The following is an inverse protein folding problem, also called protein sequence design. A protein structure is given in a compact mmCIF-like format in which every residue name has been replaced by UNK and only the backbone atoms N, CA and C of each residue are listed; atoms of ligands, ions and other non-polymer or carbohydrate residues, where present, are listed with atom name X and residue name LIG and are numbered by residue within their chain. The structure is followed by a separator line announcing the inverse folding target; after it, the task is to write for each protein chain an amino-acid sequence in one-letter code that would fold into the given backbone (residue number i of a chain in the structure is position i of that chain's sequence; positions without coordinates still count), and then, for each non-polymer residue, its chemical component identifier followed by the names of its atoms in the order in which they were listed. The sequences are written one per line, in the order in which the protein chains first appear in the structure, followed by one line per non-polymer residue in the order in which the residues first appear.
data_IF_480586611561
#
_entry.id   IF_480586611561
#
_cell.length_a   1.000
_cell.length_b   1.000
_cell.length_c   1.000
_cell.angle_alpha   90.00
_cell.angle_beta   90.00
_cell.angle_gamma   90.00
#
_symmetry.space_group_name_H-M   'P 1'
#
loop_
_entity.id
_entity.type
_entity.pdbx_description
1 polymer ?
#
# COMPACT_ATOMS: atom_id res chain seq x y z
N UNK A 1 -22.75 -4.16 4.78
CA UNK A 1 -21.35 -4.58 5.16
C UNK A 1 -20.36 -4.17 4.17
N UNK A 2 -19.00 -3.01 4.28
CA UNK A 2 -18.60 -2.72 3.11
C UNK A 2 -17.02 -3.83 3.04
N UNK A 3 -16.65 -4.10 3.57
CA UNK A 3 -15.52 -5.38 3.89
C UNK A 3 -15.30 -6.05 5.37
N UNK A 4 -15.25 -7.30 5.80
CA UNK A 4 -15.16 -6.99 7.19
C UNK A 4 -13.64 -6.81 7.89
N UNK A 5 -13.34 -6.70 8.73
CA UNK A 5 -12.40 -5.79 9.42
C UNK A 5 -11.04 -7.36 9.62
N UNK A 6 -11.55 -8.51 9.69
CA UNK A 6 -10.31 -9.15 10.18
C UNK A 6 -9.59 -9.66 8.42
N UNK A 7 -10.64 -9.83 7.13
CA UNK A 7 -10.06 -10.15 6.28
C UNK A 7 -9.22 -8.53 5.57
N UNK A 8 -9.62 -7.19 6.09
CA UNK A 8 -9.13 -6.25 5.65
C UNK A 8 -7.55 -6.39 6.47
N UNK A 9 -7.76 -7.18 7.39
CA UNK A 9 -6.64 -6.88 8.31
C UNK A 9 -5.94 -7.90 7.76
N UNK A 10 -5.81 -8.98 7.70
CA UNK A 10 -4.86 -10.06 6.87
C UNK A 10 -4.44 -9.50 5.54
N UNK A 11 -4.98 -8.86 4.80
CA UNK A 11 -5.16 -8.19 3.37
C UNK A 11 -3.75 -7.95 3.42
N UNK A 12 -3.56 -6.32 4.81
CA UNK A 12 -3.01 -5.68 5.16
C UNK A 12 -1.67 -6.02 5.50
N UNK A 13 -2.05 -7.14 6.26
CA UNK A 13 -0.48 -8.07 6.61
C UNK A 13 0.37 -8.86 5.75
N UNK A 14 -0.40 -9.45 4.70
CA UNK A 14 0.46 -10.24 3.87
C UNK A 14 0.52 -9.64 2.84
N UNK A 15 0.30 -8.36 2.37
CA UNK A 15 0.24 -7.36 0.82
C UNK A 15 1.52 -6.30 1.13
N UNK A 16 1.70 -5.78 2.32
CA UNK A 16 2.02 -4.98 2.85
C UNK A 16 3.38 -4.80 3.75
N UNK A 17 2.70 -5.40 5.09
CA UNK A 17 3.38 -5.59 6.24
C UNK A 17 4.46 -6.81 5.90
N UNK A 18 4.09 -7.95 5.48
CA UNK A 18 5.34 -9.10 5.07
C UNK A 18 6.01 -8.93 4.14
N UNK A 19 6.15 -7.86 3.23
CA UNK A 19 6.48 -7.68 1.99
C UNK A 19 7.57 -6.48 2.74
N UNK A 20 7.40 -5.27 3.41
CA UNK A 20 7.90 -3.80 3.36
C UNK A 20 8.20 -3.85 4.88
N UNK A 21 7.82 -4.11 5.90
CA UNK A 21 8.09 -3.82 7.24
C UNK A 21 9.74 -4.51 7.47
N UNK A 22 10.25 -3.52 8.11
CA UNK A 22 11.95 -3.56 8.51
C UNK A 22 12.77 -3.83 7.08
N UNK A 23 12.35 -3.64 5.86
CA UNK A 23 13.33 -3.83 5.04
C UNK A 23 13.82 -3.10 4.33
N UNK A 24 14.88 -3.13 3.53
CA UNK A 24 15.49 -2.18 2.56
C UNK A 24 14.36 -2.04 1.30
N UNK A 25 13.69 -1.01 1.16
CA UNK A 25 12.76 -0.88 -0.58
C UNK A 25 13.52 -1.17 -1.53
N UNK A 26 14.88 -0.38 -2.14
CA UNK A 26 15.42 -0.79 -2.89
C UNK A 26 16.20 -1.95 -3.32
N UNK A 27 16.23 -3.05 -2.07
CA UNK A 27 17.49 -4.07 -2.36
C UNK A 27 16.36 -5.18 -2.15
N UNK A 28 15.29 -5.06 -1.35
CA UNK A 28 14.57 -6.37 -0.87
C UNK A 28 13.13 -6.59 -1.70
N UNK A 29 12.39 -5.33 -1.85
CA UNK A 29 11.17 -5.52 -2.46
C UNK A 29 11.06 -5.26 -4.11
N UNK A 30 11.04 -5.63 -4.44
CA UNK A 30 10.70 -6.12 -6.03
C UNK A 30 9.93 -4.96 -6.96
N UNK A 31 9.03 -3.80 -6.98
CA UNK A 31 8.43 -2.81 -7.51
C UNK A 31 9.60 -1.93 -7.16
N UNK A 32 10.34 -2.24 -6.56
CA UNK A 32 11.41 -0.46 -5.86
C UNK A 32 12.74 -1.03 -6.75
N UNK A 33 13.22 -1.98 -7.14
CA UNK A 33 14.20 -2.12 -7.67
C UNK A 33 14.46 -1.46 -9.01
N UNK A 34 13.95 -0.76 -9.88
CA UNK A 34 13.44 0.38 -10.97
C UNK A 34 12.84 1.04 -10.77
N UNK A 35 12.28 1.56 -9.41
CA UNK A 35 11.57 2.63 -8.73
C UNK A 35 11.68 2.69 -7.74
N UNK A 36 12.26 4.58 -7.45
CA UNK A 36 12.24 5.04 -6.32
C UNK A 36 11.53 5.29 -5.62
N UNK A 37 11.74 4.35 -4.05
CA UNK A 37 10.88 4.32 -3.12
C UNK A 37 10.18 5.97 -2.45
N UNK A 38 10.50 6.90 -2.98
CA UNK A 38 9.11 7.87 -3.12
C UNK A 38 7.99 7.91 -2.09
N UNK A 39 7.44 8.35 -1.35
CA UNK A 39 6.00 8.41 -0.53
C UNK A 39 4.87 8.55 -1.59
N UNK A 40 5.01 9.14 -2.76
CA UNK A 40 4.29 9.08 -4.47
C UNK A 40 4.46 7.80 -4.32
N UNK A 41 5.88 7.06 -4.84
CA UNK A 41 5.51 5.67 -5.38
C UNK A 41 5.18 4.59 -4.56
N UNK A 42 5.66 4.73 -2.87
CA UNK A 42 5.06 3.79 -2.27
C UNK A 42 3.66 3.36 -1.99
N UNK A 43 2.83 4.79 -2.20
CA UNK A 43 1.66 4.53 -1.99
C UNK A 43 0.91 4.31 -3.35
N UNK A 44 1.35 4.29 -4.69
CA UNK A 44 0.73 3.94 -5.83
C UNK A 44 1.42 2.47 -5.40
N UNK A 45 2.13 1.39 -4.92
CA UNK A 45 2.77 0.40 -5.21
C UNK A 45 1.77 0.03 -3.92
N UNK A 46 1.41 0.32 -3.01
CA UNK A 46 0.56 -0.40 -1.75
C UNK A 46 -0.87 -0.10 -2.46
N UNK A 47 -1.29 0.78 -3.37
CA UNK A 47 -2.62 0.53 -3.65
C UNK A 47 -2.61 -0.30 -4.82
N UNK A 48 -1.96 -0.59 -5.71
CA UNK A 48 -1.89 -1.35 -7.15
C UNK A 48 -1.83 -2.97 -6.00
N UNK A 49 -1.22 -3.35 -4.90
CA UNK A 49 -1.22 -4.34 -3.79
C UNK A 49 -2.77 -4.78 -3.56
N UNK A 50 -3.04 -3.96 -2.53
CA UNK A 50 -4.13 -3.71 -2.37
C UNK A 50 -5.62 -4.07 -3.58
N UNK A 51 -5.76 -3.25 -3.73
CA UNK A 51 -6.72 -3.01 -4.90
C UNK A 51 -7.54 -4.57 -5.58
N UNK A 52 -6.75 -5.43 -5.98
CA UNK A 52 -7.34 -6.46 -6.49
C UNK A 52 -7.81 -7.53 -5.44
N UNK A 53 -7.95 -7.22 -3.90
CA UNK A 53 -8.81 -7.61 -2.84
C UNK A 53 -10.02 -6.89 -2.63
N UNK A 54 -10.32 -5.80 -3.21
CA UNK A 54 -10.86 -5.20 -2.61
C UNK A 54 -11.95 -5.35 -4.14
N UNK A 55 -13.70 -5.42 -4.07
CA UNK A 55 -14.90 -5.40 -4.55
C UNK A 55 -14.71 -4.21 -5.77
N UNK A 56 -14.90 -4.82 -7.45
CA UNK A 56 -14.77 -3.16 -8.41
C UNK A 56 -15.84 -2.36 -7.49
N UNK A 57 -16.76 -2.48 -7.24
CA UNK A 57 -18.32 -1.71 -6.75
C UNK A 57 -17.84 -0.73 -5.61
N UNK A 58 -16.46 -1.13 -4.75
CA UNK A 58 -15.62 -0.44 -3.45
C UNK A 58 -14.12 0.67 -4.45
N UNK A 59 -14.79 1.67 -3.36
CA UNK A 59 -13.90 3.32 -3.50
C UNK A 59 -12.55 1.87 -2.15
N UNK A 60 -11.47 2.96 -3.17
CA UNK A 60 -9.97 2.14 -2.36
C UNK A 60 -9.51 4.26 -2.30
N UNK A 61 -8.68 4.37 -0.84
CA UNK A 61 -7.98 5.13 -0.90
C UNK A 61 -6.99 5.33 0.25
N UNK A 62 -5.76 5.39 -0.34
CA UNK A 62 -4.22 5.09 0.79
C UNK A 62 -4.08 6.30 1.28
N UNK A 63 -3.86 6.74 2.64
CA UNK A 63 -2.71 7.61 3.04
C UNK A 63 -1.67 6.99 3.42
N UNK A 64 -0.82 7.18 3.01
CA UNK A 64 0.89 6.78 3.67
C UNK A 64 1.37 8.20 4.72
N UNK A 65 1.57 7.89 5.66
CA UNK A 65 2.70 9.07 6.56
C UNK A 65 3.96 8.68 6.50
N UNK A 66 4.49 9.11 5.57
CA UNK A 66 6.21 8.99 6.07
C UNK A 66 6.36 9.80 7.17
N UNK A 67 5.97 11.00 7.83
CA UNK A 67 6.21 11.61 8.99
C UNK A 67 4.46 12.42 9.11
N UNK A 68 4.68 12.53 10.87
CA UNK A 68 3.31 13.38 10.71
C UNK A 68 2.77 14.63 10.01
N UNK A 69 4.38 15.04 9.54
CA UNK A 69 3.80 16.16 8.92
C UNK A 69 3.43 16.07 7.06
N UNK A 70 4.29 15.28 6.85
CA UNK A 70 4.90 14.13 5.36
C UNK A 70 3.34 13.66 5.07
N UNK A 71 3.01 13.59 4.14
CA UNK A 71 2.03 12.07 4.12
C UNK A 71 1.46 12.28 2.52
N UNK A 72 0.78 11.55 1.93
CA UNK A 72 0.75 11.34 0.58
C UNK A 72 -0.82 10.48 0.63
N UNK A 73 -1.77 10.80 -0.16
CA UNK A 73 -2.96 10.13 -0.29
C UNK A 73 -3.19 9.64 -1.87
N UNK A 74 -3.82 8.49 -2.24
CA UNK A 74 -3.86 8.21 -3.44
C UNK A 74 -4.96 7.30 -3.85
N UNK A 75 -6.17 7.44 -4.64
CA UNK A 75 -6.81 7.16 -4.63
C UNK A 75 -7.30 5.80 -6.28
N UNK A 76 -6.43 5.93 -6.74
CA UNK A 76 -6.05 5.81 -8.28
C UNK A 76 -6.50 6.35 -9.39
N UNK A 77 -6.07 8.17 -9.26
CA UNK A 77 -6.09 9.20 -9.87
C UNK A 77 -4.94 10.06 -9.33
#
# INVERSE_FOLDING_TARGET
YVIDIKDLKEIIKTQIEDVMDHKNLNLEVEEFKDLNPTAENIVVVIYNRIKPFIKSEMDLEITLYETPRNFVTYSGK
#
